data_IF_724935884424
#
_entry.id   IF_724935884424
#
_cell.length_a   1.000
_cell.length_b   1.000
_cell.length_c   1.000
_cell.angle_alpha   90.00
_cell.angle_beta   90.00
_cell.angle_gamma   90.00
#
_symmetry.space_group_name_H-M   'P 1'
#
loop_
_entity.id
_entity.type
_entity.pdbx_description
1 polymer ?
#
# COMPACT_ATOMS: atom_id res chain seq x y z
N UNK A 1 25.03 13.39 22.83
CA UNK A 1 24.72 11.85 22.19
C UNK A 1 25.61 10.67 22.03
N UNK A 2 25.20 9.78 22.60
CA UNK A 2 25.66 8.20 23.07
C UNK A 2 25.66 7.75 21.49
N UNK A 3 26.63 6.84 21.39
CA UNK A 3 26.70 6.37 19.85
C UNK A 3 25.79 4.94 19.60
N UNK A 4 24.86 4.59 20.21
CA UNK A 4 23.74 3.61 20.56
C UNK A 4 22.79 4.88 19.78
N UNK A 5 22.57 6.04 20.34
CA UNK A 5 21.52 6.92 19.93
C UNK A 5 21.58 7.01 18.81
N UNK A 6 22.68 7.41 17.89
CA UNK A 6 23.63 7.46 16.45
C UNK A 6 22.69 6.42 15.56
N UNK A 7 22.60 5.12 16.00
CA UNK A 7 22.70 3.89 15.50
C UNK A 7 21.15 3.78 15.15
N UNK A 8 20.32 4.58 16.45
CA UNK A 8 19.03 4.07 16.00
C UNK A 8 18.54 5.16 15.26
N UNK A 9 18.69 6.65 15.01
CA UNK A 9 18.08 7.17 14.00
C UNK A 9 18.91 7.09 12.79
N UNK A 10 19.79 5.92 12.45
CA UNK A 10 19.68 5.86 11.40
C UNK A 10 18.80 4.64 10.50
N UNK A 11 17.97 4.05 11.34
CA UNK A 11 16.81 3.40 11.19
C UNK A 11 15.30 3.97 11.21
N UNK A 12 15.10 5.33 12.21
CA UNK A 12 14.38 5.77 12.37
C UNK A 12 14.14 6.97 11.02
N UNK A 13 14.49 6.53 10.27
CA UNK A 13 14.67 7.71 8.83
C UNK A 13 13.13 7.89 8.28
N UNK A 14 12.52 9.06 7.79
CA UNK A 14 11.19 9.25 7.59
C UNK A 14 10.28 8.32 6.74
N UNK A 15 11.10 8.08 5.77
CA UNK A 15 10.66 6.63 5.02
C UNK A 15 10.23 5.44 5.67
N UNK A 16 11.08 5.20 6.66
CA UNK A 16 11.58 3.90 7.53
C UNK A 16 10.38 3.69 8.15
N UNK A 17 9.68 5.09 8.98
CA UNK A 17 8.62 5.27 9.46
C UNK A 17 7.26 5.68 9.20
N UNK A 18 7.35 5.94 7.93
CA UNK A 18 5.86 5.72 6.66
C UNK A 18 5.79 4.61 6.48
N UNK A 19 6.70 3.49 6.12
CA UNK A 19 6.51 2.12 5.80
C UNK A 19 5.71 1.57 7.22
N UNK A 20 6.05 1.77 7.98
CA UNK A 20 5.80 1.32 9.18
C UNK A 20 4.38 1.41 9.68
N UNK A 21 4.07 2.81 9.42
CA UNK A 21 2.43 3.55 9.68
C UNK A 21 2.13 2.38 8.42
N UNK A 22 2.00 2.69 7.16
CA UNK A 22 1.42 2.28 6.07
C UNK A 22 1.04 0.76 6.31
N UNK A 23 2.01 -0.31 7.08
CA UNK A 23 2.33 -1.13 7.46
C UNK A 23 1.00 -2.21 8.15
N UNK A 24 1.09 -1.17 9.36
CA UNK A 24 0.06 -1.28 10.31
C UNK A 24 -1.35 -0.99 10.30
N UNK A 25 -1.60 0.29 9.53
CA UNK A 25 -2.93 0.74 8.50
C UNK A 25 -3.28 -0.62 8.00
N UNK A 26 -2.31 -0.67 6.78
CA UNK A 26 -2.77 -2.06 5.90
C UNK A 26 -3.50 -3.26 6.68
N UNK A 27 -2.39 -3.65 7.84
CA UNK A 27 -3.32 -4.34 8.60
C UNK A 27 -4.87 -4.42 9.15
N UNK A 28 -4.23 -2.89 9.99
CA UNK A 28 -5.91 -2.62 10.56
C UNK A 28 -6.95 -2.68 9.39
N UNK A 29 -7.24 -2.28 8.18
CA UNK A 29 -7.76 -2.12 7.33
C UNK A 29 -8.37 -3.56 7.15
N UNK A 30 -7.30 -3.83 6.61
CA UNK A 30 -7.67 -5.80 6.72
C UNK A 30 -8.13 -6.67 7.60
N UNK A 31 -7.85 -6.55 8.51
CA UNK A 31 -8.54 -6.66 10.28
C UNK A 31 -9.92 -6.33 9.85
N UNK A 32 -10.57 -4.78 9.96
CA UNK A 32 -11.90 -4.64 9.87
C UNK A 32 -12.60 -5.06 8.83
N UNK A 33 -12.21 -5.14 7.64
CA UNK A 33 -12.48 -5.55 6.44
C UNK A 33 -12.62 -6.78 6.36
N UNK A 34 -11.85 -7.90 6.09
CA UNK A 34 -11.51 -9.15 5.57
C UNK A 34 -11.95 -9.86 7.03
N UNK A 35 -12.24 -9.45 8.61
CA UNK A 35 -12.58 -10.44 9.33
C UNK A 35 -13.63 -9.97 9.79
N UNK A 36 -13.89 -8.73 9.72
CA UNK A 36 -14.77 -7.66 10.34
C UNK A 36 -16.21 -7.77 9.61
N UNK A 37 -15.74 -7.62 8.48
CA UNK A 37 -17.55 -7.86 7.70
C UNK A 37 -17.06 -8.90 6.97
N UNK A 38 -19.02 -9.13 6.13
CA UNK A 38 -19.43 -10.18 5.78
C UNK A 38 -18.60 -10.25 4.49
N UNK A 39 -17.92 -9.64 3.94
CA UNK A 39 -17.56 -9.28 2.68
C UNK A 39 -16.08 -10.38 2.52
N UNK A 40 -15.66 -10.80 3.41
CA UNK A 40 -14.70 -11.54 3.43
C UNK A 40 -15.52 -13.32 3.39
N UNK A 41 -16.62 -13.25 3.68
CA UNK A 41 -17.07 -14.57 3.36
C UNK A 41 -18.07 -14.51 2.09
N UNK A 42 -17.79 -13.64 1.23
CA UNK A 42 -18.59 -13.49 -0.50
C UNK A 42 -17.77 -14.73 -1.09
N UNK A 43 -18.59 -15.24 -2.24
CA UNK A 43 -18.57 -16.24 -3.05
C UNK A 43 -17.33 -15.53 -4.17
N UNK A 44 -17.29 -14.01 -3.95
CA UNK A 44 -16.51 -13.16 -4.86
C UNK A 44 -15.02 -12.23 -4.66
N UNK A 45 -13.78 -13.47 -4.93
CA UNK A 45 -12.80 -12.47 -4.74
C UNK A 45 -12.28 -11.67 -5.22
N UNK A 46 -12.86 -11.35 -6.15
CA UNK A 46 -12.54 -10.01 -6.86
C UNK A 46 -13.17 -8.92 -6.30
N UNK A 47 -14.67 -9.02 -6.22
CA UNK A 47 -15.24 -7.80 -5.26
C UNK A 47 -14.73 -8.08 -4.04
N UNK A 48 -14.16 -8.45 -3.11
CA UNK A 48 -13.36 -8.38 -1.88
C UNK A 48 -12.58 -7.71 -1.96
N UNK A 49 -11.23 -7.77 -2.99
CA UNK A 49 -10.37 -7.14 -3.80
C UNK A 49 -9.97 -5.81 -3.82
N UNK A 50 -11.31 -5.77 -4.83
CA UNK A 50 -11.54 -4.12 -5.39
C UNK A 50 -11.74 -3.21 -3.87
N UNK A 51 -13.04 -3.63 -3.26
CA UNK A 51 -13.76 -3.09 -2.20
C UNK A 51 -12.78 -2.87 -0.96
N UNK A 52 -11.71 -3.64 -0.97
CA UNK A 52 -10.39 -3.38 0.44
C UNK A 52 -9.78 -2.35 -0.39
N UNK A 53 -9.23 -2.49 -1.64
CA UNK A 53 -8.02 -1.22 -2.38
C UNK A 53 -9.36 -0.24 -2.29
N UNK A 54 -10.52 0.11 -2.61
CA UNK A 54 -11.18 1.56 -2.37
C UNK A 54 -10.89 1.78 -1.11
N UNK A 55 -11.08 1.21 0.05
CA UNK A 55 -10.99 0.98 1.61
C UNK A 55 -10.05 1.64 1.57
N UNK A 56 -9.10 0.89 0.89
CA UNK A 56 -7.74 1.59 1.73
C UNK A 56 -6.96 2.70 0.97
N UNK A 57 -7.58 2.73 -0.29
CA UNK A 57 -7.26 4.01 -0.87
C UNK A 57 -7.77 5.59 -0.45
N UNK A 58 -9.34 5.42 0.31
CA UNK A 58 -9.73 6.12 0.51
C UNK A 58 -9.45 6.94 2.61
N UNK A 59 -8.83 5.62 2.82
CA UNK A 59 -8.18 5.50 4.20
C UNK A 59 -6.73 6.19 3.77
N UNK A 60 -5.69 6.00 2.99
CA UNK A 60 -4.33 6.71 2.30
C UNK A 60 -5.00 8.21 2.25
N UNK A 61 -5.96 8.34 1.47
CA UNK A 61 -5.93 9.95 1.39
C UNK A 61 -6.51 10.69 2.47
N UNK A 62 -7.40 10.25 3.40
CA UNK A 62 -8.24 11.10 4.54
C UNK A 62 -7.15 10.52 5.67
N UNK A 63 -6.33 10.08 5.85
CA UNK A 63 -5.90 9.35 7.33
C UNK A 63 -4.37 9.18 7.32
N UNK A 64 -4.14 8.59 6.42
CA UNK A 64 -2.32 8.15 6.42
C UNK A 64 -1.78 9.20 5.89
N UNK A 65 -2.06 9.69 4.47
CA UNK A 65 -1.29 10.47 3.99
C UNK A 65 -1.11 12.19 4.83
N UNK A 66 -2.08 12.64 5.06
CA UNK A 66 -2.17 13.81 5.76
C UNK A 66 -1.79 13.66 7.48
N UNK A 67 -1.69 12.30 7.44
CA UNK A 67 -0.94 12.32 9.10
C UNK A 67 0.33 12.21 9.16
N UNK A 68 1.35 11.68 7.91
CA UNK A 68 2.11 11.37 7.54
C UNK A 68 2.67 12.96 7.36
N UNK A 69 2.44 13.67 6.78
CA UNK A 69 2.94 15.12 6.37
C UNK A 69 2.68 16.15 7.48
N UNK A 70 1.57 15.65 8.02
CA UNK A 70 2.13 16.80 9.68
C UNK A 70 2.86 16.15 10.22
N UNK A 71 2.69 14.73 10.56
CA UNK A 71 4.32 14.17 11.30
C UNK A 71 5.54 14.66 10.86
N UNK A 72 5.83 14.43 9.51
CA UNK A 72 7.05 15.11 9.14
C UNK A 72 7.28 16.28 8.91
N UNK A 73 6.13 17.20 9.20
CA UNK A 73 5.95 18.80 8.55
C UNK A 73 6.44 19.45 7.17
N UNK A 74 5.62 18.12 6.27
CA UNK A 74 6.25 17.98 4.98
C UNK A 74 4.95 19.17 4.13
N UNK A 75 5.25 20.04 4.45
CA UNK A 75 4.42 21.78 3.13
C UNK A 75 3.95 20.76 1.81
N UNK A 76 2.54 20.59 1.74
CA UNK A 76 2.47 20.38 0.17
C UNK A 76 2.69 20.61 -0.93
N UNK A 77 3.46 19.82 -2.20
CA UNK A 77 3.93 19.82 -3.21
C UNK A 77 3.49 21.29 -3.92
N UNK A 78 2.36 21.62 -3.72
CA UNK A 78 1.56 22.46 -4.54
C UNK A 78 0.48 23.24 -3.37
N UNK A 79 0.30 24.65 -2.77
CA UNK A 79 -1.02 25.08 -1.87
C UNK A 79 -2.43 24.53 -2.32
N UNK A 80 -3.14 24.69 -1.60
CA UNK A 80 -4.48 23.93 -1.48
C UNK A 80 -4.82 25.27 -2.81
N UNK A 81 -4.30 26.30 -2.59
CA UNK A 81 -4.92 27.75 -3.24
C UNK A 81 -4.76 27.93 -4.93
N UNK A 82 -3.99 26.78 -5.04
CA UNK A 82 -3.67 26.84 -6.44
C UNK A 82 -3.95 25.67 -7.36
N UNK A 83 -4.40 24.72 -6.35
CA UNK A 83 -4.74 23.15 -6.86
C UNK A 83 -5.93 23.70 -8.14
N UNK A 84 -6.70 23.31 -9.26
CA UNK A 84 -8.03 23.50 -9.52
C UNK A 84 -8.78 22.14 -8.81
N UNK A 85 -10.25 22.22 -8.88
CA UNK A 85 -10.77 21.65 -8.37
C UNK A 85 -10.54 19.68 -9.53
N UNK A 86 -10.59 19.95 -10.50
CA UNK A 86 -10.11 18.99 -11.09
C UNK A 86 -8.64 18.31 -11.12
N UNK A 87 -7.90 19.23 -10.78
CA UNK A 87 -6.80 18.35 -11.07
C UNK A 87 -6.73 17.82 -8.88
N UNK A 88 -7.44 18.25 -7.94
CA UNK A 88 -7.43 17.39 -6.79
C UNK A 88 -8.10 16.36 -7.01
N UNK A 89 -9.37 15.94 -7.47
CA UNK A 89 -10.10 14.87 -8.19
C UNK A 89 -9.67 13.82 -8.67
N UNK A 90 -8.54 14.55 -9.93
CA UNK A 90 -7.54 13.55 -10.69
C UNK A 90 -6.32 12.86 -9.78
N UNK A 91 -5.69 13.70 -8.42
CA UNK A 91 -4.74 13.37 -7.82
C UNK A 91 -5.37 11.94 -6.65
N UNK A 92 -7.03 12.18 -6.27
CA UNK A 92 -7.50 11.45 -5.65
C UNK A 92 -8.03 10.38 -6.73
N UNK A 93 -8.18 10.17 -7.40
CA UNK A 93 -8.92 9.42 -8.23
C UNK A 93 -7.40 7.95 -8.85
N UNK A 94 -6.28 8.58 -9.04
CA UNK A 94 -4.73 8.33 -8.64
C UNK A 94 -4.85 7.13 -7.44
N UNK A 95 -4.72 8.05 -6.70
CA UNK A 95 -4.43 7.44 -5.39
C UNK A 95 -5.36 6.15 -5.28
N UNK A 96 -7.25 5.99 -5.24
CA UNK A 96 -8.03 5.03 -5.31
C UNK A 96 -7.52 3.56 -6.03
N UNK A 97 -6.97 4.25 -7.31
CA UNK A 97 -6.39 3.41 -8.48
C UNK A 97 -5.34 2.75 -8.15
N UNK A 98 -4.57 3.23 -7.97
CA UNK A 98 -3.63 3.00 -7.64
C UNK A 98 -3.49 1.89 -6.06
N UNK A 99 -4.83 2.18 -5.16
CA UNK A 99 -4.37 1.47 -4.28
C UNK A 99 -5.51 -0.26 -4.42
N UNK A 100 -6.35 -0.06 -5.27
CA UNK A 100 -6.79 -1.38 -6.33
C UNK A 100 -5.77 -2.06 -6.86
N UNK A 101 -4.79 -1.63 -7.31
CA UNK A 101 -3.76 -2.25 -8.31
C UNK A 101 -3.26 -3.01 -7.40
N UNK A 102 -2.62 -2.18 -6.19
CA UNK A 102 -1.70 -2.61 -4.71
C UNK A 102 -2.06 -4.12 -4.47
N UNK A 103 -3.72 -3.84 -4.20
CA UNK A 103 -4.54 -4.77 -3.71
C UNK A 103 -4.52 -6.64 -4.71
N UNK A 104 -4.51 -6.18 -6.14
CA UNK A 104 -4.75 -6.94 -6.90
C UNK A 104 -3.00 -7.97 -6.85
N UNK A 105 -2.10 -6.94 -6.94
CA UNK A 105 -1.01 -7.90 -6.80
C UNK A 105 -0.57 -8.55 -5.06
N UNK A 106 -1.36 -8.19 -4.47
CA UNK A 106 -1.54 -8.81 -2.99
C UNK A 106 -1.80 -9.78 -3.25
N UNK A 107 -3.58 -9.73 -3.77
CA UNK A 107 -4.32 -11.24 -4.04
C UNK A 107 -3.33 -12.03 -4.99
N UNK A 108 -2.85 -11.68 -5.77
CA UNK A 108 -2.03 -12.35 -7.02
C UNK A 108 -0.90 -13.24 -6.16
N UNK A 109 0.03 -12.68 -4.85
CA UNK A 109 1.16 -13.07 -3.99
C UNK A 109 0.13 -13.94 -3.32
N UNK A 110 -0.61 -13.76 -2.56
CA UNK A 110 -1.18 -14.94 -1.67
C UNK A 110 -1.71 -15.85 -2.63
N UNK A 111 -2.28 -16.10 -3.54
CA UNK A 111 -2.82 -16.95 -4.77
C UNK A 111 -1.24 -17.79 -5.46
N UNK A 112 -0.48 -17.13 -5.54
CA UNK A 112 0.99 -17.94 -5.85
C UNK A 112 1.29 -18.62 -4.62
N UNK A 113 1.44 -17.52 -3.39
CA UNK A 113 2.38 -18.60 -2.24
C UNK A 113 1.76 -20.19 -2.03
N UNK A 114 0.12 -19.80 -2.12
CA UNK A 114 -0.93 -20.72 -1.37
C UNK A 114 -0.80 -22.09 -3.02
N UNK A 115 -0.87 -21.55 -4.18
CA UNK A 115 -0.37 -22.78 -5.06
C UNK A 115 1.51 -23.11 -4.94
N UNK A 116 1.74 -22.28 -4.70
CA UNK A 116 3.54 -23.17 -4.24
C UNK A 116 3.57 -24.34 -3.14
N UNK A 117 2.77 -23.78 -2.02
CA UNK A 117 2.72 -24.32 -0.79
C UNK A 117 2.21 -25.86 -1.45
N UNK A 118 1.32 -25.95 -1.87
CA UNK A 118 0.17 -26.95 -2.52
C UNK A 118 0.90 -27.83 -3.24
N UNK A 119 1.88 -27.44 -4.41
CA UNK A 119 2.80 -28.43 -5.23
C UNK A 119 4.05 -28.60 -4.34
N UNK A 120 4.72 -28.12 -3.40
CA UNK A 120 5.62 -28.57 -2.72
C UNK A 120 5.22 -29.11 -1.37
N UNK A 121 4.56 -29.06 -0.63
CA UNK A 121 4.33 -29.75 0.82
C UNK A 121 2.96 -31.02 0.41
N UNK A 122 2.25 -31.53 -1.23
CA UNK A 122 1.67 -31.93 -1.51
C UNK A 122 0.59 -32.37 -0.15
N UNK A 123 -0.60 -31.27 0.19
CA UNK A 123 -1.24 -30.93 0.97
C UNK A 123 -2.40 -30.93 0.29
N UNK A 124 -3.75 -31.35 0.61
CA UNK A 124 -4.94 -31.18 -0.33
C UNK A 124 -4.92 -29.67 -1.38
N UNK A 125 -6.00 -29.80 -2.83
CA UNK A 125 -5.90 -28.90 -3.31
C UNK A 125 -6.60 -27.56 -2.99
N UNK A 126 -7.81 -27.99 -1.87
CA UNK A 126 -8.86 -26.88 -1.46
C UNK A 126 -8.08 -26.34 0.28
N UNK A 127 -7.37 -26.98 0.44
CA UNK A 127 -6.34 -25.97 1.28
C UNK A 127 -6.07 -24.82 1.67
N UNK A 128 -5.78 -24.14 2.41
CA UNK A 128 -5.56 -22.58 2.01
C UNK A 128 -4.23 -22.30 3.35
N UNK A 129 -3.35 -22.90 2.86
CA UNK A 129 -1.85 -22.82 3.39
C UNK A 129 -1.47 -21.38 4.51
N UNK A 130 -1.25 -20.73 3.47
CA UNK A 130 -0.99 -19.33 4.27
C UNK A 130 -2.80 -18.91 4.22
N UNK A 131 -3.30 -18.46 5.24
CA UNK A 131 -4.38 -17.72 4.98
C UNK A 131 -4.39 -16.11 5.30
N UNK A 132 -5.25 -15.49 4.60
CA UNK A 132 -5.23 -14.12 4.67
C UNK A 132 -4.95 -13.37 6.30
N UNK A 133 -4.20 -13.37 6.80
CA UNK A 133 -3.76 -12.76 7.85
C UNK A 133 -3.46 -10.92 8.30
N UNK A 134 -3.77 -10.43 8.69
CA UNK A 134 -3.48 -8.67 8.94
C UNK A 134 -2.10 -8.12 9.23
N UNK A 135 -1.18 -9.12 9.61
CA UNK A 135 -0.11 -9.28 9.42
C UNK A 135 1.05 -9.43 8.14
N UNK A 136 1.04 -10.80 7.87
CA UNK A 136 1.30 -11.05 6.34
C UNK A 136 1.00 -10.28 5.27
N UNK A 137 -0.67 -9.71 5.38
CA UNK A 137 -1.38 -8.79 4.31
C UNK A 137 -0.61 -6.99 4.58
N UNK A 138 -0.39 -6.28 5.71
CA UNK A 138 0.23 -5.27 5.85
C UNK A 138 1.38 -5.43 4.84
N UNK A 139 2.47 -6.53 5.52
CA UNK A 139 3.91 -6.63 5.04
C UNK A 139 3.33 -6.84 3.75
N UNK A 140 3.16 -7.69 2.50
CA UNK A 140 3.06 -7.74 1.77
C UNK A 140 2.38 -6.49 0.68
N UNK A 141 1.35 -5.75 1.37
CA UNK A 141 1.22 -4.28 1.10
C UNK A 141 1.98 -3.66 1.12
N UNK A 142 2.87 -3.45 1.77
CA UNK A 142 4.09 -2.82 2.16
C UNK A 142 4.95 -2.62 1.30
N UNK A 143 5.16 -4.02 0.79
CA UNK A 143 6.49 -4.36 -0.40
C UNK A 143 5.85 -4.18 -1.42
N UNK A 144 4.97 -4.08 -1.86
CA UNK A 144 4.23 -3.55 -3.34
C UNK A 144 3.94 -2.41 -3.49
N UNK A 145 3.59 -1.63 -2.23
CA UNK A 145 3.47 0.02 -2.02
C UNK A 145 4.95 0.34 -2.62
N UNK A 146 5.79 -0.08 -1.85
CA UNK A 146 7.57 0.31 -2.32
C UNK A 146 7.51 0.16 -3.84
N UNK A 147 7.40 -1.04 -4.21
CA UNK A 147 7.56 -1.70 -5.41
C UNK A 147 6.97 -0.20 -6.72
N UNK A 148 5.70 -0.45 -6.09
CA UNK A 148 5.02 0.80 -6.93
C UNK A 148 5.65 2.34 -7.13
N UNK A 149 5.98 2.63 -5.68
CA UNK A 149 6.97 4.02 -5.25
C UNK A 149 7.79 3.77 -6.39
N UNK A 150 8.74 2.77 -6.27
CA UNK A 150 10.04 2.51 -7.47
C UNK A 150 10.04 2.67 -8.64
N UNK A 151 8.99 2.23 -9.13
CA UNK A 151 8.64 2.02 -10.68
C UNK A 151 8.40 2.96 -10.74
N UNK A 152 7.41 4.17 -10.42
CA UNK A 152 6.79 5.29 -10.88
C UNK A 152 7.58 6.68 -10.02
N UNK A 153 8.80 6.40 -9.63
CA UNK A 153 9.60 7.13 -9.27
C UNK A 153 10.73 7.01 -10.25
N UNK A 154 11.54 6.43 -11.28
CA UNK A 154 11.93 5.85 -12.37
C UNK A 154 11.22 5.90 -13.55
N UNK A 155 10.32 6.00 -13.91
CA UNK A 155 9.33 6.77 -14.63
C UNK A 155 9.24 8.15 -15.02
N UNK A 156 8.85 8.40 -13.44
CA UNK A 156 9.09 10.39 -13.83
C UNK A 156 10.56 11.08 -14.56
N UNK A 157 11.13 10.51 -13.59
CA UNK A 157 13.07 10.60 -13.85
C UNK A 157 13.20 10.40 -15.71
N UNK A 158 12.68 9.39 -15.96
CA UNK A 158 12.61 8.71 -17.11
C UNK A 158 12.26 10.00 -18.43
N UNK A 159 10.58 10.53 -17.70
CA UNK A 159 9.73 11.48 -18.37
C UNK A 159 10.54 12.63 -18.70
N UNK A 160 11.27 12.96 -17.39
CA UNK A 160 11.63 14.06 -17.02
C UNK A 160 13.24 14.30 -17.91
N UNK A 161 13.98 13.30 -17.96
CA UNK A 161 14.97 13.77 -18.75
C UNK A 161 14.49 13.69 -20.55
N UNK A 162 13.80 12.81 -20.87
CA UNK A 162 13.06 13.29 -22.24
C UNK A 162 12.77 14.41 -22.37
N UNK A 163 11.96 14.83 -21.97
CA UNK A 163 11.56 16.37 -22.11
C UNK A 163 12.91 17.57 -21.90
N UNK A 164 13.12 17.01 -20.97
CA UNK A 164 14.39 18.49 -20.99
C UNK A 164 15.98 18.27 -22.08
N UNK A 165 15.69 16.88 -23.13
CA UNK A 165 15.90 17.03 -24.31
C UNK A 165 15.34 17.63 -25.43
N UNK A 166 14.86 17.94 -25.18
CA UNK A 166 13.38 18.99 -26.21
C UNK A 166 13.71 20.22 -26.19
#
# INVERSE_FOLDING_TARGET
MTRKQRRFQKYLTDRNISLVIRWWAAGAVYFFIGWGTSLGSQQSIIDFVFFLGLVMGVFNILIINPALRMMFNILPSRPPSENTPWQRTSDYLVELIKNVLIMIVVALIYWAINRAAIAIFDVPTDSVPLPGEPIFFGLFYVIVYWLFEHISNKVRVKISEFQGRR
#
